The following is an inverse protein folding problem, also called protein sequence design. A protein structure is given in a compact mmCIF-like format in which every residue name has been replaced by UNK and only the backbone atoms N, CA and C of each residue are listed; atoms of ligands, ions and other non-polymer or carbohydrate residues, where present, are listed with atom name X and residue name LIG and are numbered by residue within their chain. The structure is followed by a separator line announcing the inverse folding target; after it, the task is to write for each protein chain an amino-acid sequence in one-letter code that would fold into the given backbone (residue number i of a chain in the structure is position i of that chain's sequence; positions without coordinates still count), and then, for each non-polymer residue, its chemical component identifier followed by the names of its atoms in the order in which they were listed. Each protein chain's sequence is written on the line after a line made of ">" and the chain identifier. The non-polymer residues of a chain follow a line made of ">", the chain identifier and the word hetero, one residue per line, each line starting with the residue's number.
data_IF_762639217045
#
_entry.id   IF_762639217045
#
_cell.length_a   1.000
_cell.length_b   1.000
_cell.length_c   1.000
_cell.angle_alpha   90.00
_cell.angle_beta   90.00
_cell.angle_gamma   90.00
#
_symmetry.space_group_name_H-M   'P 1'
#
loop_
_entity.id
_entity.type
_entity.pdbx_description
1 polymer ?
#
# COMPACT_ATOMS: atom_id res chain seq x y z
N UNK A 1 -6.24 3.64 8.42
CA UNK A 1 -6.13 5.09 9.07
C UNK A 1 -6.26 5.75 7.52
N UNK A 2 -7.26 6.79 7.14
CA UNK A 2 -7.14 7.90 6.00
C UNK A 2 -6.70 9.10 6.24
N UNK A 3 -5.43 9.17 5.52
CA UNK A 3 -4.75 10.50 5.22
C UNK A 3 -4.63 11.13 3.90
N UNK A 4 -4.17 11.92 3.62
CA UNK A 4 -4.14 12.75 2.80
C UNK A 4 -2.69 13.46 2.66
N UNK A 5 -1.49 12.99 2.21
CA UNK A 5 -0.09 12.90 1.61
C UNK A 5 0.59 13.64 0.60
N UNK A 6 0.84 15.02 1.28
CA UNK A 6 1.30 16.05 0.16
C UNK A 6 2.89 14.65 -0.78
N UNK A 7 2.97 15.72 -1.96
CA UNK A 7 3.99 15.08 -2.54
C UNK A 7 5.20 14.74 -2.35
N UNK A 8 5.99 13.96 -2.22
CA UNK A 8 7.21 13.96 -1.80
C UNK A 8 8.66 14.32 -2.42
N UNK A 9 8.20 14.48 -4.15
CA UNK A 9 9.12 14.90 -5.28
C UNK A 9 8.18 15.86 -5.82
N UNK A 10 8.93 16.60 -6.58
CA UNK A 10 8.15 17.27 -7.62
C UNK A 10 7.37 17.00 -8.94
N UNK A 11 7.52 15.34 -9.13
CA UNK A 11 7.40 14.78 -10.13
C UNK A 11 6.00 13.69 -9.53
N UNK A 12 5.30 14.11 -8.71
CA UNK A 12 4.26 13.38 -7.72
C UNK A 12 3.28 14.37 -7.44
N UNK A 13 2.29 13.42 -7.95
CA UNK A 13 1.21 14.66 -7.38
C UNK A 13 0.88 14.26 -5.73
N UNK A 14 -0.16 15.03 -5.37
CA UNK A 14 -1.05 15.07 -3.67
C UNK A 14 -1.90 13.77 -4.05
N UNK A 15 -1.42 12.56 -2.98
CA UNK A 15 -2.08 11.01 -2.60
C UNK A 15 -3.17 10.69 -1.70
N UNK A 16 -4.21 10.21 -1.75
CA UNK A 16 -4.78 9.65 -0.66
C UNK A 16 -4.49 8.41 -0.27
N UNK A 17 -3.55 8.70 1.06
CA UNK A 17 -2.89 7.10 1.56
C UNK A 17 -3.71 6.66 2.35
N UNK A 18 -4.13 5.61 2.21
CA UNK A 18 -4.55 4.69 3.46
C UNK A 18 -4.09 3.07 3.76
N UNK A 19 -3.61 3.14 5.49
CA UNK A 19 -3.30 1.99 5.94
C UNK A 19 -4.38 1.32 6.37
N UNK A 20 -3.68 -0.16 6.39
CA UNK A 20 -4.67 -1.46 6.95
C UNK A 20 -3.71 -2.27 7.10
N UNK A 21 -4.46 -2.92 8.75
CA UNK A 21 -3.38 -4.00 8.85
C UNK A 21 -4.26 -5.13 8.39
N UNK A 22 -3.60 -6.30 8.29
CA UNK A 22 -4.34 -7.67 7.34
C UNK A 22 -3.82 -8.81 7.97
N UNK A 23 -4.41 -9.65 8.47
CA UNK A 23 -3.89 -11.31 8.41
C UNK A 23 -2.68 -11.99 7.25
N UNK A 24 -3.11 -11.58 6.39
CA UNK A 24 -2.76 -12.42 5.21
C UNK A 24 -2.18 -11.13 3.93
N UNK A 25 -1.08 -10.40 3.54
CA UNK A 25 -0.48 -9.81 2.74
C UNK A 25 -0.53 -10.33 1.65
N UNK A 26 -0.36 -11.60 1.27
CA UNK A 26 -0.39 -12.25 -0.08
C UNK A 26 -1.34 -12.17 -0.49
N UNK A 27 -2.17 -12.60 0.32
CA UNK A 27 -3.99 -12.94 -0.45
C UNK A 27 -3.93 -11.78 -0.38
N UNK A 28 -4.56 -10.79 0.26
CA UNK A 28 -4.90 -9.19 -0.16
C UNK A 28 -4.22 -8.66 -1.36
N UNK A 29 -2.61 -8.72 -1.09
CA UNK A 29 -2.16 -8.30 -3.15
C UNK A 29 -2.57 -8.90 -3.95
N UNK A 30 -3.06 -10.08 -3.68
CA UNK A 30 -3.38 -10.73 -5.02
C UNK A 30 -4.49 -10.72 -5.11
N UNK A 31 -5.69 -9.98 -4.27
CA UNK A 31 -7.20 -8.85 -4.57
C UNK A 31 -6.91 -8.15 -5.26
N UNK A 32 -6.17 -7.16 -5.02
CA UNK A 32 -5.95 -6.13 -5.34
C UNK A 32 -5.26 -6.22 -6.56
N UNK A 33 -4.58 -7.12 -7.09
CA UNK A 33 -3.92 -6.96 -8.41
C UNK A 33 -5.05 -7.91 -9.25
N UNK A 34 -5.88 -8.42 -8.96
CA UNK A 34 -7.53 -9.35 -9.44
C UNK A 34 -7.78 -8.23 -9.78
N UNK A 35 -8.25 -7.08 -9.29
CA UNK A 35 -8.90 -5.84 -9.15
C UNK A 35 -8.37 -4.92 -9.97
N UNK A 36 -7.09 -5.12 -10.62
CA UNK A 36 -6.60 -4.48 -12.00
C UNK A 36 -5.69 -3.31 -10.58
N UNK A 37 -5.21 -3.38 -9.87
CA UNK A 37 -4.35 -2.67 -9.39
C UNK A 37 -2.48 -2.80 -9.23
N UNK A 38 -1.93 -1.16 -9.55
CA UNK A 38 -0.48 -1.24 -9.64
C UNK A 38 0.00 -1.72 -8.42
N UNK A 39 0.98 -2.50 -8.14
CA UNK A 39 1.92 -3.21 -6.91
C UNK A 39 3.05 -2.03 -7.01
N UNK A 40 2.67 -0.84 -6.31
CA UNK A 40 4.02 0.03 -6.28
C UNK A 40 5.13 -0.48 -5.40
N UNK A 41 4.65 -1.19 -4.29
CA UNK A 41 6.08 -1.90 -3.19
C UNK A 41 5.14 -3.75 -3.22
N UNK A 42 5.86 -4.08 -3.35
CA UNK A 42 5.74 -5.93 -2.80
C UNK A 42 6.22 -6.28 -1.63
N UNK A 43 5.61 -7.20 -1.22
CA UNK A 43 5.58 -7.63 0.43
C UNK A 43 7.46 -7.59 0.63
N UNK A 44 7.29 -6.63 1.94
CA UNK A 44 8.51 -6.25 2.25
C UNK A 44 8.91 -6.38 3.68
N UNK A 45 9.70 -7.08 4.06
CA UNK A 45 9.91 -7.49 5.73
C UNK A 45 10.88 -5.98 6.59
N UNK A 46 10.18 -5.21 7.23
CA UNK A 46 11.04 -4.77 8.37
C UNK A 46 11.20 -5.19 9.63
N UNK A 47 12.75 -5.49 9.92
CA UNK A 47 13.03 -6.29 11.25
C UNK A 47 12.33 -5.64 12.77
N UNK A 48 11.37 -6.40 13.49
CA UNK A 48 11.07 -5.83 14.51
C UNK A 48 9.96 -5.05 14.13
N UNK A 49 9.26 -5.21 13.11
CA UNK A 49 7.81 -4.54 12.61
C UNK A 49 7.10 -5.29 12.05
N UNK A 50 7.36 -5.72 11.52
CA UNK A 50 5.64 -7.04 11.01
C UNK A 50 6.69 -7.08 8.76
N UNK A 51 5.57 -7.23 8.37
CA UNK A 51 6.10 -6.51 6.79
C UNK A 51 4.39 -6.03 6.12
N UNK A 52 5.27 -5.00 5.18
CA UNK A 52 4.14 -4.13 4.53
C UNK A 52 4.33 -5.07 2.48
N UNK A 53 3.27 -3.91 2.10
CA UNK A 53 3.19 -3.73 0.94
C UNK A 53 2.53 -2.35 0.45
N UNK A 54 1.88 -1.84 -0.85
CA UNK A 54 1.19 -1.19 -0.95
C UNK A 54 1.03 -1.18 -2.67
N UNK A 55 -0.47 -0.49 -3.08
CA UNK A 55 -0.72 -1.02 -4.17
C UNK A 55 -1.36 0.09 -4.73
N UNK A 56 -1.56 0.54 -5.89
CA UNK A 56 -2.33 1.73 -6.38
C UNK A 56 -3.62 1.25 -7.22
N UNK A 57 -4.67 1.68 -6.41
CA UNK A 57 -6.07 1.62 -7.00
C UNK A 57 -7.05 2.54 -7.35
N UNK A 58 -7.00 2.97 -8.77
CA UNK A 58 -8.06 3.95 -8.74
C UNK A 58 -7.22 5.44 -8.26
N UNK A 59 -6.28 5.86 -7.94
CA UNK A 59 -5.26 6.94 -7.94
C UNK A 59 -5.33 6.99 -6.50
N UNK A 60 -5.45 5.47 -5.13
CA UNK A 60 -5.60 5.66 -4.04
C UNK A 60 -4.11 4.59 -3.48
N UNK A 61 -3.07 5.65 -3.24
CA UNK A 61 -2.61 4.49 -2.38
C UNK A 61 -2.84 3.94 -0.98
N UNK A 62 -2.69 2.33 -0.95
CA UNK A 62 -2.71 1.65 0.05
C UNK A 62 -2.10 0.73 0.59
N UNK A 63 -1.21 1.20 1.53
CA UNK A 63 -0.77 0.15 2.25
C UNK A 63 -1.70 -0.64 3.27
N UNK A 64 -0.35 -1.90 3.28
CA UNK A 64 -0.64 -2.98 4.25
C UNK A 64 0.07 -2.94 4.71
N UNK A 65 -0.33 -3.33 5.97
CA UNK A 65 0.72 -4.01 7.17
C UNK A 65 0.20 -5.18 7.62
N UNK A 66 1.26 -6.25 8.11
CA UNK A 66 0.96 -7.57 8.85
C UNK A 66 2.27 -7.58 9.60
N UNK A 67 1.74 -7.82 11.13
CA UNK A 67 2.74 -7.88 12.08
C UNK A 67 3.23 -9.10 12.91
#
# INVERSE_FOLDING_TARGET
>A
MLSIREALRETEEPAVHVCHVVEDIAEALAAAGRAGAEIAMWLTPIPGQGKFAIFILGGIETGLWQV
#
